data_IF_265610485964
#
_entry.id   IF_265610485964
#
_cell.length_a   1.000
_cell.length_b   1.000
_cell.length_c   1.000
_cell.angle_alpha   90.00
_cell.angle_beta   90.00
_cell.angle_gamma   90.00
#
_symmetry.space_group_name_H-M   'P 1'
#
loop_
_entity.id
_entity.type
_entity.pdbx_description
1 polymer ?
#
# COMPACT_ATOMS: atom_id res chain seq x y z
N UNK A 1 -6.08 24.59 -9.95
CA UNK A 1 -4.86 25.45 -10.22
C UNK A 1 -4.29 25.50 -11.32
N UNK A 2 -3.27 26.44 -11.74
CA UNK A 2 -2.75 26.23 -13.21
C UNK A 2 -1.08 26.03 -12.85
N UNK A 3 -0.43 25.17 -13.64
CA UNK A 3 1.06 24.75 -13.50
C UNK A 3 1.87 25.38 -13.29
N UNK A 4 2.10 26.52 -12.80
CA UNK A 4 2.51 27.47 -12.19
C UNK A 4 2.49 26.88 -10.41
N UNK A 5 1.09 26.93 -10.52
CA UNK A 5 0.80 26.39 -8.44
C UNK A 5 0.90 25.56 -8.74
N UNK A 6 1.01 24.34 -9.58
CA UNK A 6 0.94 23.02 -8.88
C UNK A 6 2.33 22.96 -8.80
N UNK A 7 3.38 23.39 -9.88
CA UNK A 7 4.86 23.58 -9.68
C UNK A 7 5.25 23.83 -8.07
N UNK A 8 4.75 25.07 -7.86
CA UNK A 8 5.30 25.82 -6.86
C UNK A 8 4.80 24.89 -5.38
N UNK A 9 3.63 24.47 -5.11
CA UNK A 9 3.43 23.71 -4.46
C UNK A 9 3.86 22.04 -4.52
N UNK A 10 4.05 21.70 -5.11
CA UNK A 10 4.75 20.34 -5.38
C UNK A 10 6.55 20.57 -4.56
N UNK A 11 6.86 21.88 -5.01
CA UNK A 11 8.19 22.27 -4.47
C UNK A 11 7.68 22.47 -2.39
N UNK A 12 6.75 22.88 -2.40
CA UNK A 12 6.59 23.05 -0.93
C UNK A 12 6.54 22.03 -0.74
N UNK A 13 5.97 20.91 -1.19
CA UNK A 13 5.85 19.52 -0.41
C UNK A 13 7.01 18.51 -0.25
N UNK A 14 7.74 18.96 -1.32
CA UNK A 14 9.20 18.57 -0.97
C UNK A 14 10.13 18.79 -0.53
N UNK A 15 9.81 20.49 0.29
CA UNK A 15 10.94 21.31 0.98
C UNK A 15 10.64 20.58 2.38
N UNK A 16 9.29 20.42 2.78
CA UNK A 16 8.91 20.45 4.15
C UNK A 16 8.63 18.85 4.54
N UNK A 17 8.30 17.73 4.39
CA UNK A 17 7.92 16.63 4.42
C UNK A 17 9.25 16.09 5.23
N UNK A 18 10.28 16.31 4.89
CA UNK A 18 12.05 16.08 5.53
C UNK A 18 11.58 16.47 6.94
N UNK A 19 11.22 17.78 7.11
CA UNK A 19 10.76 18.25 8.62
C UNK A 19 9.90 17.45 9.52
N UNK A 20 8.59 17.58 8.79
CA UNK A 20 7.99 16.54 8.84
C UNK A 20 8.35 15.37 9.81
N UNK A 21 8.91 14.46 8.86
CA UNK A 21 9.71 13.09 9.37
C UNK A 21 10.38 13.29 10.29
N UNK A 22 11.68 13.87 10.56
CA UNK A 22 11.97 14.08 11.62
C UNK A 22 11.62 14.84 13.21
N UNK A 23 10.31 15.44 12.85
CA UNK A 23 9.45 15.36 13.85
C UNK A 23 8.75 14.43 14.36
N UNK A 24 8.78 12.80 13.42
CA UNK A 24 8.19 12.09 14.04
C UNK A 24 9.31 11.06 14.60
N UNK A 25 10.48 11.39 14.29
CA UNK A 25 11.57 10.39 14.72
C UNK A 25 11.99 10.04 15.88
N UNK A 26 11.74 8.63 16.42
CA UNK A 26 12.31 8.91 17.71
C UNK A 26 13.40 8.96 17.89
N UNK A 27 13.43 9.59 19.93
CA UNK A 27 14.29 9.86 20.29
C UNK A 27 15.70 8.91 20.28
N UNK A 28 15.64 7.28 21.06
CA UNK A 28 16.06 6.30 21.34
C UNK A 28 16.56 5.57 20.42
N UNK A 29 15.62 5.03 19.56
CA UNK A 29 15.98 4.73 18.20
C UNK A 29 15.52 5.03 16.87
N UNK A 30 16.36 5.79 15.99
CA UNK A 30 16.32 6.61 14.92
C UNK A 30 15.50 5.98 13.52
N UNK A 31 15.25 4.57 13.69
CA UNK A 31 14.74 3.64 13.30
C UNK A 31 12.92 3.93 13.73
N UNK A 32 12.70 4.24 14.51
CA UNK A 32 11.33 4.38 14.85
C UNK A 32 11.44 5.36 14.67
N UNK A 33 9.37 5.24 14.21
CA UNK A 33 8.74 7.00 13.22
C UNK A 33 7.63 6.73 14.46
N UNK A 34 6.64 7.97 15.56
CA UNK A 34 5.17 8.19 15.39
C UNK A 34 4.47 7.85 14.38
N UNK A 35 2.77 7.48 14.39
CA UNK A 35 1.69 7.42 13.73
C UNK A 35 2.02 9.01 13.08
N UNK A 36 1.62 9.38 14.09
CA UNK A 36 0.84 11.06 14.83
C UNK A 36 2.09 12.06 14.98
N UNK A 37 1.49 13.13 15.60
CA UNK A 37 2.72 14.46 15.94
C UNK A 37 2.66 13.95 17.58
N UNK A 38 0.85 14.00 17.94
CA UNK A 38 0.72 14.03 19.12
C UNK A 38 -0.58 12.88 19.88
N UNK A 39 -1.27 12.21 18.75
CA UNK A 39 -2.33 11.20 18.95
C UNK A 39 -1.58 9.88 19.26
N UNK A 40 -0.58 9.76 19.21
CA UNK A 40 0.01 8.05 19.43
C UNK A 40 -0.45 7.60 20.57
N UNK A 41 -1.06 6.39 20.61
CA UNK A 41 -1.82 5.69 21.86
C UNK A 41 -0.81 4.60 22.70
N UNK A 42 0.96 5.03 21.86
CA UNK A 42 2.30 4.26 22.34
C UNK A 42 3.45 5.10 22.11
N UNK A 43 4.09 5.35 23.46
CA UNK A 43 5.35 6.17 22.94
C UNK A 43 6.97 5.25 23.17
N UNK A 44 6.57 4.22 23.50
CA UNK A 44 7.77 3.52 23.67
C UNK A 44 8.16 3.03 22.21
N UNK A 45 9.39 2.85 21.62
CA UNK A 45 9.83 2.76 20.03
C UNK A 45 10.47 1.13 20.24
N UNK A 46 9.60 0.58 20.44
CA UNK A 46 9.73 -1.04 20.65
C UNK A 46 8.60 -1.97 19.51
N UNK A 47 7.93 -0.68 18.91
CA UNK A 47 6.46 -0.95 18.24
C UNK A 47 6.71 -0.73 16.62
N UNK A 48 5.92 -0.62 16.31
CA UNK A 48 5.37 0.05 14.77
C UNK A 48 6.53 -0.32 13.68
N UNK A 49 5.72 -1.77 13.18
CA UNK A 49 6.53 -1.94 12.02
C UNK A 49 6.34 -0.84 10.68
N UNK A 50 4.90 -0.75 10.67
CA UNK A 50 4.35 0.04 9.61
C UNK A 50 4.78 1.37 9.25
N UNK A 51 4.90 1.65 10.45
CA UNK A 51 5.58 3.52 10.47
C UNK A 51 6.74 3.87 9.76
N UNK A 52 7.62 3.23 10.31
CA UNK A 52 8.83 2.90 9.66
C UNK A 52 9.33 2.49 8.25
N UNK A 53 7.68 1.33 7.91
CA UNK A 53 7.96 1.25 6.66
C UNK A 53 7.16 2.54 5.49
N UNK A 54 6.32 3.42 6.16
CA UNK A 54 6.27 4.50 5.64
C UNK A 54 6.86 5.56 5.33
N UNK A 55 8.04 5.66 6.35
CA UNK A 55 9.47 6.40 6.49
C UNK A 55 10.12 6.08 5.60
N UNK A 56 10.71 4.64 5.01
CA UNK A 56 11.29 4.02 4.51
C UNK A 56 10.86 4.55 2.72
N UNK A 57 9.69 4.78 2.85
CA UNK A 57 8.99 4.80 1.32
C UNK A 57 8.99 6.46 1.36
N UNK A 58 8.46 6.95 1.97
CA UNK A 58 8.48 8.60 1.51
C UNK A 58 10.07 9.29 1.39
N UNK A 59 10.92 8.41 2.30
CA UNK A 59 12.72 8.97 1.65
C UNK A 59 13.02 8.78 0.30
N UNK A 60 12.10 7.08 -0.07
CA UNK A 60 12.60 6.62 -1.42
C UNK A 60 11.99 7.56 -2.24
N UNK A 61 10.70 7.67 -2.37
CA UNK A 61 10.23 8.68 -3.29
C UNK A 61 10.50 10.14 -3.37
N UNK A 62 11.68 10.43 -2.12
CA UNK A 62 11.96 12.10 -2.35
C UNK A 62 13.34 12.31 -3.01
N UNK A 63 13.68 10.88 -3.02
CA UNK A 63 15.05 9.89 -3.95
C UNK A 63 16.26 11.00 -2.26
N UNK A 64 15.95 10.39 -1.08
CA UNK A 64 17.14 11.01 0.12
C UNK A 64 17.09 9.64 0.95
N UNK A 65 17.13 8.92 0.33
CA UNK A 65 17.77 7.71 1.15
C UNK A 65 19.35 7.38 1.55
N UNK A 66 19.18 8.18 2.87
CA UNK A 66 20.44 7.90 3.49
C UNK A 66 21.19 6.43 3.46
N UNK A 67 22.65 6.49 3.72
CA UNK A 67 23.12 5.32 4.61
C UNK A 67 22.46 5.07 5.90
N UNK A 68 22.57 6.10 6.76
CA UNK A 68 22.27 5.92 8.06
C UNK A 68 20.25 5.73 8.48
N UNK A 69 19.98 6.55 7.16
CA UNK A 69 18.46 6.24 7.34
C UNK A 69 18.32 4.00 6.87
N UNK A 70 18.95 3.88 5.47
CA UNK A 70 19.11 2.38 5.49
C UNK A 70 19.38 1.74 6.92
N UNK A 71 20.62 1.84 7.07
CA UNK A 71 21.25 1.16 8.32
C UNK A 71 20.00 0.90 9.70
N UNK A 72 19.26 1.99 10.26
CA UNK A 72 18.58 2.41 11.10
C UNK A 72 17.14 1.90 11.16
N UNK A 73 16.46 2.06 9.72
CA UNK A 73 15.15 1.88 9.21
C UNK A 73 15.39 0.51 9.39
N UNK A 74 16.00 -0.02 8.73
CA UNK A 74 16.26 -1.45 8.52
C UNK A 74 16.14 -2.63 9.57
N UNK A 75 17.15 -1.70 10.14
CA UNK A 75 17.34 -2.40 11.45
C UNK A 75 16.11 -2.60 12.39
N UNK A 76 15.48 -1.38 12.37
CA UNK A 76 13.88 -1.33 13.44
C UNK A 76 13.04 -2.25 12.63
N UNK A 77 12.73 -2.26 11.26
CA UNK A 77 12.01 -3.56 10.53
C UNK A 77 12.32 -4.88 10.34
N UNK A 78 13.36 -5.24 10.80
CA UNK A 78 13.83 -6.45 10.81
C UNK A 78 13.61 -7.06 12.51
N UNK A 79 13.66 -6.02 13.46
CA UNK A 79 13.60 -6.38 14.87
C UNK A 79 12.01 -6.84 15.27
N UNK A 80 11.52 -7.05 13.96
CA UNK A 80 9.83 -7.89 14.25
C UNK A 80 9.60 -8.82 13.29
N UNK A 81 10.97 -9.33 12.20
CA UNK A 81 11.15 -10.63 11.82
C UNK A 81 11.12 -11.84 12.98
N UNK A 82 10.10 -12.74 12.55
CA UNK A 82 9.90 -14.32 13.23
C UNK A 82 10.96 -14.97 12.70
N UNK A 83 10.79 -16.42 12.93
CA UNK A 83 11.60 -17.81 12.50
C UNK A 83 11.16 -18.05 11.02
N UNK A 84 9.80 -17.64 10.66
CA UNK A 84 9.41 -18.13 9.26
C UNK A 84 8.94 -16.33 8.33
N UNK A 85 10.10 -15.62 8.52
CA UNK A 85 10.55 -14.59 7.72
C UNK A 85 8.70 -13.42 7.77
N UNK A 86 8.22 -13.87 8.76
CA UNK A 86 6.72 -12.92 9.29
C UNK A 86 7.21 -11.51 9.77
N UNK A 87 6.91 -10.35 9.18
CA UNK A 87 7.12 -8.98 9.87
C UNK A 87 6.02 -8.67 9.77
N UNK A 88 6.03 -8.38 11.49
CA UNK A 88 4.43 -7.94 12.41
C UNK A 88 4.61 -7.40 13.66
N UNK A 89 3.95 -6.43 14.27
CA UNK A 89 4.05 -6.32 15.89
C UNK A 89 3.02 -6.82 16.11
N UNK A 90 3.94 -8.09 17.91
CA UNK A 90 2.91 -8.08 18.58
C UNK A 90 2.50 -7.38 19.74
N UNK A 91 2.25 -6.08 19.68
CA UNK A 91 1.22 -5.73 20.66
C UNK A 91 0.56 -5.54 19.67
N UNK A 92 0.76 -4.88 18.50
CA UNK A 92 -0.26 -4.61 17.00
C UNK A 92 -1.63 -6.00 17.56
N UNK A 93 -1.11 -7.15 17.01
CA UNK A 93 -1.93 -8.46 17.28
C UNK A 93 -2.61 -8.46 18.64
N UNK A 94 -2.04 -7.95 19.91
CA UNK A 94 -2.56 -8.57 21.01
C UNK A 94 -3.95 -7.27 21.61
N UNK A 95 -3.58 -6.00 20.76
CA UNK A 95 -4.81 -5.31 21.59
C UNK A 95 -5.89 -5.64 19.94
N UNK A 96 -4.95 -5.74 19.04
CA UNK A 96 -7.01 -6.73 17.78
C UNK A 96 -7.06 -7.94 18.51
N UNK A 97 -6.40 -8.83 19.52
CA UNK A 97 -7.45 -9.49 19.80
C UNK A 97 -8.38 -9.79 21.12
N UNK A 98 -8.11 -9.04 21.97
CA UNK A 98 -9.11 -8.35 22.82
C UNK A 98 -10.86 -7.89 22.15
N UNK A 99 -10.40 -7.33 20.87
CA UNK A 99 -11.53 -6.46 20.20
C UNK A 99 -11.97 -7.47 19.34
N UNK A 100 -11.45 -7.86 18.98
CA UNK A 100 -12.10 -9.43 17.79
C UNK A 100 -12.83 -10.47 18.81
N UNK A 101 -12.29 -10.99 20.01
CA UNK A 101 -12.75 -11.90 20.99
C UNK A 101 -14.43 -11.34 21.19
N UNK A 102 -14.59 -9.91 21.85
CA UNK A 102 -15.71 -9.26 21.72
C UNK A 102 -16.42 -9.78 20.75
N UNK A 103 -16.13 -9.32 19.15
CA UNK A 103 -16.85 -9.38 18.37
C UNK A 103 -17.10 -10.91 17.60
N UNK A 104 -16.42 -11.77 17.93
CA UNK A 104 -16.49 -13.67 17.41
C UNK A 104 -17.31 -13.67 18.82
N UNK A 105 -17.43 -13.36 19.84
CA UNK A 105 -18.36 -13.88 21.46
C UNK A 105 -20.01 -13.48 20.85
N UNK A 106 -20.14 -12.30 19.68
CA UNK A 106 -21.15 -11.63 19.73
C UNK A 106 -21.29 -12.11 18.38
N UNK A 107 -20.61 -12.82 17.13
CA UNK A 107 -20.98 -12.81 15.35
C UNK A 107 -21.32 -15.16 15.86
N UNK A 108 -20.39 -15.22 16.84
CA UNK A 108 -20.20 -16.52 16.45
C UNK A 108 -19.49 -17.05 15.39
N UNK A 109 -18.98 -16.46 14.80
CA UNK A 109 -18.04 -16.75 13.63
C UNK A 109 -16.40 -17.00 14.31
N UNK A 110 -16.13 -18.12 14.37
CA UNK A 110 -14.53 -18.56 14.58
C UNK A 110 -13.75 -18.35 13.38
N UNK A 111 -14.25 -18.59 11.67
CA UNK A 111 -13.46 -18.61 10.92
C UNK A 111 -12.95 -17.21 10.64
N UNK A 112 -13.98 -16.17 10.53
CA UNK A 112 -13.79 -15.13 10.01
C UNK A 112 -11.99 -14.61 11.25
N UNK A 113 -12.35 -15.15 12.35
CA UNK A 113 -11.06 -14.78 13.42
C UNK A 113 -9.71 -14.69 12.98
N UNK A 114 -9.48 -16.35 12.42
CA UNK A 114 -8.19 -17.01 12.03
C UNK A 114 -8.20 -16.19 11.17
N UNK A 115 -8.78 -15.74 9.84
CA UNK A 115 -8.75 -15.33 8.23
C UNK A 115 -8.23 -13.60 8.80
N UNK A 116 -8.73 -13.01 9.37
CA UNK A 116 -8.39 -11.53 9.33
C UNK A 116 -6.84 -11.28 10.43
N UNK A 117 -6.43 -12.37 11.35
CA UNK A 117 -5.29 -12.37 11.85
C UNK A 117 -4.42 -12.49 10.94
N UNK A 118 -4.22 -13.66 10.02
CA UNK A 118 -3.56 -14.33 9.23
C UNK A 118 -3.42 -12.93 7.97
N UNK A 119 -4.69 -12.34 7.50
CA UNK A 119 -4.64 -10.78 7.02
C UNK A 119 -3.56 -9.95 7.21
N UNK A 120 -3.54 -10.16 8.35
CA UNK A 120 -3.26 -8.11 9.33
C UNK A 120 -1.50 -9.02 9.05
N UNK A 121 -1.32 -10.06 9.51
CA UNK A 121 0.68 -10.89 9.49
C UNK A 121 0.30 -11.03 7.72
N UNK A 122 -0.15 -10.93 7.09
CA UNK A 122 0.54 -11.03 5.61
C UNK A 122 0.74 -9.54 4.97
N UNK A 123 -0.32 -8.72 5.53
CA UNK A 123 -0.60 -7.55 5.00
C UNK A 123 0.49 -6.19 5.77
N UNK A 124 1.00 -6.20 6.88
CA UNK A 124 2.30 -6.45 7.69
C UNK A 124 3.28 -6.68 6.94
N UNK A 125 3.85 -7.99 6.85
CA UNK A 125 4.85 -8.41 6.19
C UNK A 125 5.20 -8.11 4.77
N UNK A 126 3.73 -8.19 3.96
CA UNK A 126 4.08 -7.26 2.83
C UNK A 126 4.96 -6.19 2.35
N UNK A 127 4.18 -5.51 3.33
CA UNK A 127 4.87 -3.92 3.87
C UNK A 127 5.81 -3.75 3.70
N UNK A 128 6.82 -4.55 5.18
CA UNK A 128 7.72 -4.68 5.48
C UNK A 128 8.74 -5.13 4.59
N UNK A 129 8.29 -6.08 3.70
CA UNK A 129 9.39 -6.16 2.40
C UNK A 129 9.17 -5.05 1.60
N UNK A 130 8.21 -4.74 1.00
CA UNK A 130 8.53 -3.16 0.11
C UNK A 130 9.26 -2.50 0.67
N UNK A 131 9.00 -1.86 1.93
CA UNK A 131 10.28 -0.97 3.11
C UNK A 131 11.27 -1.31 2.58
N UNK A 132 11.94 -2.35 2.90
CA UNK A 132 12.83 -3.37 2.82
C UNK A 132 13.48 -3.42 1.31
N UNK A 133 13.06 -3.41 0.25
CA UNK A 133 13.43 -3.32 -0.91
C UNK A 133 13.31 -1.51 -1.36
N UNK A 134 12.79 -0.85 -0.62
CA UNK A 134 12.82 0.72 -0.89
C UNK A 134 14.49 0.86 -0.49
N UNK A 135 14.72 0.10 1.03
CA UNK A 135 15.99 0.26 1.71
C UNK A 135 17.03 -0.78 0.80
N UNK A 136 17.29 -1.20 -0.32
CA UNK A 136 17.95 -2.08 -0.71
C UNK A 136 18.44 -3.43 0.07
N UNK A 137 17.53 -3.61 0.72
CA UNK A 137 18.10 -4.59 1.96
C UNK A 137 17.61 -5.60 2.23
N UNK A 138 17.46 -6.96 2.66
CA UNK A 138 17.46 -8.27 2.42
C UNK A 138 17.10 -8.80 3.89
N UNK A 139 15.90 -9.83 4.02
CA UNK A 139 15.88 -10.00 5.33
C UNK A 139 16.46 -11.24 5.55
N UNK A 140 16.52 -11.77 6.76
CA UNK A 140 17.46 -13.21 7.14
C UNK A 140 16.29 -14.52 6.55
N UNK A 141 15.49 -14.37 6.81
CA UNK A 141 14.33 -15.19 6.90
C UNK A 141 13.32 -15.13 6.00
N UNK A 142 12.86 -15.45 4.82
CA UNK A 142 12.12 -15.42 3.92
C UNK A 142 10.67 -15.89 4.33
N UNK A 143 9.61 -15.23 4.05
CA UNK A 143 8.25 -15.77 4.44
C UNK A 143 7.73 -17.17 3.90
N UNK A 144 8.14 -18.04 4.70
CA UNK A 144 7.23 -19.36 3.79
C UNK A 144 6.08 -20.08 3.92
N UNK A 145 5.33 -19.75 4.58
CA UNK A 145 4.07 -20.29 4.88
C UNK A 145 3.03 -19.66 3.47
N UNK A 146 3.28 -20.17 2.22
CA UNK A 146 2.81 -20.24 1.13
C UNK A 146 2.13 -21.74 0.77
N UNK A 147 1.35 -21.24 -0.41
CA UNK A 147 0.93 -22.53 -1.48
C UNK A 147 2.27 -23.10 -2.01
N UNK A 148 2.94 -24.21 -2.16
CA UNK A 148 3.60 -24.61 -3.01
C UNK A 148 3.55 -25.28 -4.38
N UNK A 149 2.35 -25.82 -4.56
CA UNK A 149 2.26 -26.40 -5.62
C UNK A 149 0.57 -26.03 -6.41
N UNK A 150 0.08 -26.24 -7.69
CA UNK A 150 -0.95 -25.82 -8.41
C UNK A 150 -2.25 -26.14 -7.53
N UNK A 151 -2.39 -27.31 -6.97
CA UNK A 151 -3.56 -27.44 -6.17
C UNK A 151 -3.23 -26.74 -5.10
N UNK A 152 -2.51 -26.56 -4.21
CA UNK A 152 -2.57 -25.87 -3.15
C UNK A 152 -2.86 -23.93 -3.64
N UNK A 153 -2.47 -23.45 -4.86
CA UNK A 153 -2.56 -21.83 -5.27
C UNK A 153 -4.18 -22.40 -5.46
N UNK A 154 -4.66 -23.22 -6.18
CA UNK A 154 -5.88 -23.03 -6.67
C UNK A 154 -6.87 -22.98 -5.48
N UNK A 155 -6.70 -24.08 -4.27
CA UNK A 155 -7.24 -24.17 -3.17
C UNK A 155 -7.24 -22.89 -2.22
N UNK A 156 -6.26 -22.16 -2.53
CA UNK A 156 -5.92 -21.10 -1.65
C UNK A 156 -6.90 -19.71 -2.65
N UNK A 157 -6.32 -19.68 -3.79
CA UNK A 157 -7.15 -18.47 -4.29
C UNK A 157 -8.96 -18.74 -4.52
N UNK A 158 -9.56 -20.03 -4.28
CA UNK A 158 -10.57 -20.43 -4.21
C UNK A 158 -11.73 -20.62 -3.10
N UNK A 159 -11.03 -20.16 -2.27
CA UNK A 159 -11.20 -19.96 -0.59
C UNK A 159 -11.09 -18.36 -0.09
N UNK A 160 -10.58 -17.69 -1.37
CA UNK A 160 -11.08 -16.23 -1.16
C UNK A 160 -12.27 -15.75 -1.32
N UNK A 161 -12.60 -14.77 -0.83
CA UNK A 161 -13.81 -13.85 -0.76
C UNK A 161 -14.15 -12.76 -1.86
N UNK A 162 -14.51 -13.43 -3.00
CA UNK A 162 -14.24 -12.68 -4.26
C UNK A 162 -15.34 -12.06 -4.65
N UNK A 163 -16.16 -11.80 -3.80
CA UNK A 163 -17.67 -10.59 -3.57
C UNK A 163 -16.93 -9.86 -2.77
N UNK A 164 -15.55 -9.65 -2.26
CA UNK A 164 -15.08 -8.58 -1.60
C UNK A 164 -13.99 -8.32 -2.45
N UNK A 165 -13.57 -7.88 -3.94
CA UNK A 165 -12.62 -8.03 -4.46
C UNK A 165 -11.29 -7.09 -3.65
N UNK A 166 -10.98 -6.08 -2.88
CA UNK A 166 -10.15 -5.45 -2.35
C UNK A 166 -9.49 -6.36 -1.25
N UNK A 167 -10.21 -7.22 -0.62
CA UNK A 167 -9.90 -8.10 0.32
C UNK A 167 -9.10 -9.47 -0.21
N UNK A 168 -9.94 -10.23 -1.60
CA UNK A 168 -9.07 -11.24 -2.14
C UNK A 168 -8.16 -10.94 -3.23
N UNK A 169 -8.07 -9.45 -3.89
CA UNK A 169 -6.47 -9.13 -4.55
C UNK A 169 -5.56 -8.64 -3.75
N UNK A 170 -5.68 -8.42 -1.86
CA UNK A 170 -4.49 -8.10 -1.24
C UNK A 170 -4.44 -9.66 -0.84
N UNK A 171 -4.72 -10.52 -0.82
CA UNK A 171 -4.50 -12.11 -0.39
C UNK A 171 -3.47 -12.45 -1.90
N UNK A 172 -4.32 -12.14 -2.77
CA UNK A 172 -3.82 -12.58 -4.29
C UNK A 172 -2.75 -12.31 -4.83
N UNK A 173 -2.06 -10.62 -4.31
CA UNK A 173 -0.93 -9.83 -4.16
C UNK A 173 0.13 -10.46 -3.37
N UNK A 174 -0.27 -10.62 -2.36
CA UNK A 174 0.53 -11.07 -1.13
C UNK A 174 0.67 -12.29 -1.85
N UNK A 175 0.33 -13.71 -2.21
CA UNK A 175 0.68 -14.65 -2.59
C UNK A 175 1.79 -14.45 -3.64
N UNK A 176 1.13 -14.08 -4.70
CA UNK A 176 2.37 -13.28 -6.23
C UNK A 176 3.77 -12.92 -5.38
N UNK A 177 3.98 -11.95 -4.73
CA UNK A 177 4.94 -11.12 -3.79
C UNK A 177 6.16 -12.27 -2.92
N UNK A 178 4.85 -13.10 -2.45
CA UNK A 178 5.98 -14.52 -1.37
C UNK A 178 6.31 -15.66 -2.52
N UNK A 179 5.55 -15.86 -3.52
CA UNK A 179 6.23 -16.52 -4.25
C UNK A 179 7.93 -16.37 -4.66
N UNK A 180 7.44 -15.03 -5.21
CA UNK A 180 8.83 -14.02 -6.24
C UNK A 180 9.43 -13.96 -4.90
N UNK A 181 9.47 -13.88 -3.85
CA UNK A 181 10.48 -13.67 -2.84
C UNK A 181 11.32 -14.93 -2.09
N UNK A 182 10.06 -15.83 -2.24
CA UNK A 182 11.08 -17.36 -1.75
C UNK A 182 12.02 -17.84 -2.66
N UNK A 183 11.52 -17.44 -4.27
CA UNK A 183 12.36 -17.75 -5.68
C UNK A 183 13.74 -16.86 -5.61
N UNK A 184 13.82 -16.01 -4.80
CA UNK A 184 14.73 -14.77 -4.60
C UNK A 184 15.80 -15.53 -3.40
N UNK A 185 16.45 -15.63 -3.06
CA UNK A 185 17.70 -14.53 -3.00
C UNK A 185 17.42 -13.21 -3.04
N UNK A 186 17.03 -11.84 -2.20
CA UNK A 186 16.94 -10.72 -3.18
C UNK A 186 17.90 -10.57 -4.30
N UNK A 187 17.44 -9.99 -5.25
CA UNK A 187 18.27 -9.21 -6.60
C UNK A 187 18.50 -10.43 -7.62
N UNK A 188 18.11 -12.25 -7.51
CA UNK A 188 17.61 -12.89 -8.87
C UNK A 188 16.70 -13.12 -9.37
N UNK A 189 16.63 -13.04 -10.46
CA UNK A 189 15.59 -13.80 -11.40
C UNK A 189 14.91 -15.01 -10.60
N UNK A 190 13.31 -15.14 -10.43
CA UNK A 190 12.34 -16.49 -10.35
C UNK A 190 12.97 -17.58 -10.85
N UNK A 191 13.14 -18.46 -10.42
CA UNK A 191 12.84 -20.36 -10.80
C UNK A 191 12.33 -20.59 -11.99
N UNK A 192 11.89 -21.10 -13.15
CA UNK A 192 11.16 -21.79 -14.28
C UNK A 192 9.50 -21.90 -13.08
N UNK A 193 10.44 -23.10 -12.12
CA UNK A 193 9.28 -23.67 -11.17
C UNK A 193 8.38 -22.53 -10.30
N UNK A 194 8.86 -20.84 -10.17
CA UNK A 194 8.15 -20.38 -9.21
C UNK A 194 7.29 -19.56 -10.62
N UNK A 195 8.22 -19.29 -11.85
CA UNK A 195 7.41 -18.58 -12.74
C UNK A 195 5.87 -19.24 -13.21
N UNK A 196 6.17 -20.60 -13.62
CA UNK A 196 5.02 -21.35 -13.50
C UNK A 196 3.69 -21.69 -12.83
N UNK A 197 4.38 -21.63 -11.31
CA UNK A 197 3.40 -21.48 -10.07
C UNK A 197 2.56 -20.24 -10.24
N UNK A 198 3.56 -18.93 -10.62
CA UNK A 198 2.78 -17.52 -10.60
C UNK A 198 1.88 -17.53 -11.72
N UNK A 199 1.88 -18.52 -12.84
CA UNK A 199 1.61 -17.97 -14.50
C UNK A 199 0.10 -18.89 -14.35
N UNK A 200 -0.12 -20.01 -13.46
CA UNK A 200 -0.93 -20.55 -13.08
C UNK A 200 -1.84 -19.76 -12.21
N UNK A 201 -1.28 -19.16 -11.02
CA UNK A 201 -2.11 -18.65 -10.49
C UNK A 201 -2.68 -17.60 -10.87
N UNK A 202 -2.38 -17.04 -11.89
CA UNK A 202 -2.72 -15.63 -13.11
C UNK A 202 -3.91 -16.51 -13.53
N UNK A 203 -3.62 -17.47 -13.82
CA UNK A 203 -4.87 -17.97 -15.16
C UNK A 203 -5.87 -18.54 -14.26
N UNK A 204 -5.72 -18.80 -12.53
CA UNK A 204 -7.24 -19.00 -11.91
C UNK A 204 -8.06 -18.08 -11.81
N UNK A 205 -7.07 -16.25 -11.69
CA UNK A 205 -7.84 -15.39 -11.29
C UNK A 205 -8.30 -14.65 -12.61
N UNK A 206 -7.56 -15.09 -13.62
CA UNK A 206 -8.16 -14.61 -15.04
C UNK A 206 -9.98 -14.72 -15.34
N UNK A 207 -10.43 -16.11 -14.72
CA UNK A 207 -11.62 -16.02 -15.12
C UNK A 207 -12.36 -15.54 -14.39
N UNK A 208 -12.03 -14.62 -13.08
CA UNK A 208 -13.16 -13.59 -12.38
C UNK A 208 -13.05 -12.38 -13.17
N UNK A 209 -12.37 -12.12 -14.01
CA UNK A 209 -12.25 -10.99 -14.30
C UNK A 209 -13.57 -10.67 -15.44
N UNK A 210 -14.11 -9.18 -14.67
CA UNK A 210 -15.48 -8.25 -15.66
C UNK A 210 -14.92 -7.70 -17.18
N UNK A 211 -16.63 -7.54 -17.46
CA UNK A 211 -16.17 -6.37 -18.53
C UNK A 211 -15.86 -4.81 -18.07
N UNK A 212 -16.06 -4.80 -16.77
CA UNK A 212 -15.13 -3.17 -16.44
C UNK A 212 -14.09 -3.29 -15.86
N UNK A 213 -13.17 -4.51 -16.26
CA UNK A 213 -11.70 -4.92 -16.05
C UNK A 213 -11.85 -4.88 -14.68
N UNK A 214 -12.66 -5.08 -13.85
CA UNK A 214 -12.81 -5.48 -12.32
C UNK A 214 -12.34 -7.27 -12.15
N UNK A 215 -12.04 -7.09 -10.88
CA UNK A 215 -12.21 -8.79 -10.38
C UNK A 215 -13.40 -9.36 -9.32
N UNK A 216 -14.11 -10.71 -9.48
CA UNK A 216 -15.05 -10.67 -8.84
C UNK A 216 -15.91 -11.40 -9.18
N UNK A 217 -16.55 -11.91 -8.22
CA UNK A 217 -18.61 -12.30 -8.47
C UNK A 217 -19.50 -11.31 -8.33
N UNK A 218 -20.58 -11.30 -9.11
CA UNK A 218 -21.30 -10.53 -9.68
C UNK A 218 -21.04 -8.80 -9.21
N UNK A 219 -20.20 -9.06 -10.44
CA UNK A 219 -19.95 -7.58 -10.49
C UNK A 219 -20.75 -6.50 -10.59
N UNK A 220 -22.13 -6.78 -10.88
CA UNK A 220 -23.57 -5.89 -10.78
C UNK A 220 -24.17 -5.09 -9.75
N UNK A 221 -23.55 -5.94 -8.32
CA UNK A 221 -23.62 -5.72 -7.39
C UNK A 221 -22.92 -5.36 -6.02
N UNK A 222 -21.37 -4.89 -6.79
CA UNK A 222 -20.43 -4.40 -6.23
C UNK A 222 -20.59 -3.57 -6.44
N UNK A 223 -20.16 -1.96 -5.36
CA UNK A 223 -20.38 -1.02 -5.85
C UNK A 223 -19.07 -0.62 -6.25
N UNK A 224 -19.05 0.47 -7.01
CA UNK A 224 -17.54 0.86 -7.76
C UNK A 224 -16.26 0.98 -7.16
N UNK A 225 -16.05 2.01 -6.18
CA UNK A 225 -14.99 1.95 -4.97
C UNK A 225 -14.35 1.00 -4.72
N UNK A 226 -15.54 -0.39 -4.68
CA UNK A 226 -14.86 -1.77 -3.93
C UNK A 226 -14.46 -2.60 -5.41
N UNK A 227 -14.40 -2.05 -6.84
CA UNK A 227 -14.37 -2.68 -7.84
C UNK A 227 -12.57 -1.96 -7.96
N UNK A 228 -12.65 -0.70 -7.96
CA UNK A 228 -11.38 0.40 -8.04
C UNK A 228 -10.46 0.17 -7.31
N UNK A 229 -10.53 0.09 -5.84
CA UNK A 229 -10.08 -0.87 -4.71
C UNK A 229 -9.22 -1.99 -4.86
N UNK A 230 -10.52 -2.98 -5.50
CA UNK A 230 -9.81 -4.68 -5.69
C UNK A 230 -9.03 -4.20 -6.72
N UNK A 231 -9.45 -3.84 -8.06
CA UNK A 231 -8.15 -3.43 -9.44
C UNK A 231 -7.30 -3.11 -8.63
N UNK A 232 -6.63 -2.29 -7.83
CA UNK A 232 -5.48 -1.33 -7.48
C UNK A 232 -4.80 -2.68 -7.06
N UNK A 233 -5.35 -3.61 -6.01
CA UNK A 233 -4.40 -4.76 -5.04
C UNK A 233 -4.35 -5.67 -6.70
N UNK A 234 -4.88 -5.86 -7.28
CA UNK A 234 -4.91 -7.04 -8.52
C UNK A 234 -3.60 -6.35 -9.19
N UNK A 235 -3.35 -4.74 -9.80
CA UNK A 235 -2.06 -4.37 -10.36
C UNK A 235 -0.85 -4.61 -9.76
N UNK A 236 -1.12 -4.62 -8.20
CA UNK A 236 -0.08 -4.66 -7.62
C UNK A 236 0.54 -6.04 -7.78
N UNK A 237 -0.11 -7.41 -7.90
CA UNK A 237 0.08 -8.23 -8.33
C UNK A 237 0.64 -8.70 -9.58
N UNK A 238 0.31 -8.29 -10.55
CA UNK A 238 0.56 -7.74 -12.05
C UNK A 238 2.17 -7.50 -11.93
N UNK A 239 2.70 -5.93 -10.87
CA UNK A 239 3.91 -5.32 -11.03
C UNK A 239 4.60 -6.19 -10.58
N UNK A 240 4.76 -6.73 -9.75
CA UNK A 240 5.18 -7.80 -8.71
C UNK A 240 5.84 -8.82 -10.13
N UNK A 241 5.01 -9.82 -11.15
CA UNK A 241 5.13 -10.54 -11.33
C UNK A 241 5.88 -9.97 -13.13
N UNK A 242 5.64 -8.91 -12.92
CA UNK A 242 6.44 -8.27 -14.32
C UNK A 242 5.22 -8.39 -15.69
N UNK A 243 3.82 -8.51 -15.35
CA UNK A 243 3.06 -8.97 -16.32
C UNK A 243 2.10 -7.91 -16.85
N UNK A 244 1.52 -8.09 -17.84
CA UNK A 244 0.75 -6.82 -17.84
C UNK A 244 -0.88 -7.69 -18.36
N UNK A 245 -1.82 -6.34 -17.44
CA UNK A 245 -3.29 -6.97 -16.95
C UNK A 245 -4.04 -6.84 -18.45
N UNK A 246 -4.98 -7.80 -18.78
CA UNK A 246 -5.56 -8.04 -20.20
C UNK A 246 -6.31 -6.45 -20.37
N UNK A 247 -7.51 -6.22 -19.28
CA UNK A 247 -8.63 -5.22 -19.39
C UNK A 247 -8.07 -3.81 -19.33
N UNK A 248 -7.02 -3.07 -19.64
CA UNK A 248 -6.77 -1.81 -19.15
C UNK A 248 -7.66 -0.77 -19.61
N UNK A 249 -8.31 -0.87 -20.31
CA UNK A 249 -8.87 0.23 -21.24
C UNK A 249 -10.05 -0.04 -20.14
N UNK A 250 -11.24 -0.42 -20.10
CA UNK A 250 -11.77 -0.75 -19.07
C UNK A 250 -11.67 0.04 -17.66
N UNK A 251 -10.60 -0.59 -17.09
CA UNK A 251 -10.49 0.06 -15.81
C UNK A 251 -10.45 1.45 -15.97
N UNK A 252 -9.46 2.16 -16.70
CA UNK A 252 -9.48 3.67 -17.32
C UNK A 252 -10.87 4.12 -17.08
N UNK A 253 -11.66 3.88 -17.61
CA UNK A 253 -13.22 4.26 -17.92
C UNK A 253 -13.78 3.85 -16.55
N UNK A 254 -13.70 2.59 -15.66
CA UNK A 254 -13.67 2.49 -14.57
C UNK A 254 -13.48 3.80 -13.40
N UNK A 255 -12.38 4.22 -13.74
CA UNK A 255 -11.73 5.13 -12.37
C UNK A 255 -12.31 6.44 -13.12
N UNK A 256 -12.33 7.09 -14.35
CA UNK A 256 -12.52 8.42 -14.51
C UNK A 256 -14.25 8.86 -14.45
N UNK A 257 -15.41 7.46 -14.47
CA UNK A 257 -16.61 7.83 -14.14
C UNK A 257 -17.17 7.71 -12.75
N UNK A 258 -15.98 6.90 -12.20
CA UNK A 258 -16.53 6.87 -10.56
C UNK A 258 -16.38 8.32 -9.92
N UNK A 259 -17.39 8.38 -9.06
CA UNK A 259 -16.86 9.53 -7.86
C UNK A 259 -16.45 9.05 -6.94
N UNK A 260 -15.50 9.39 -6.40
CA UNK A 260 -14.78 8.34 -5.25
C UNK A 260 -14.65 9.56 -3.78
N UNK A 261 -15.88 9.20 -3.10
CA UNK A 261 -15.77 10.11 -1.55
C UNK A 261 -14.63 9.43 -0.92
N UNK A 262 -13.83 10.08 0.64
CA UNK A 262 -13.20 9.10 1.47
C UNK A 262 -11.78 9.90 1.42
N UNK A 263 -11.54 8.70 2.24
CA UNK A 263 -10.32 9.11 2.83
C UNK A 263 -8.82 8.76 2.15
N UNK A 264 -7.84 8.71 2.49
CA UNK A 264 -6.77 9.09 1.71
C UNK A 264 -6.54 7.62 0.52
N UNK A 265 -6.55 6.23 1.70
CA UNK A 265 -7.06 5.52 0.31
C UNK A 265 -7.53 5.53 -0.59
N UNK A 266 -9.26 5.34 -0.99
CA UNK A 266 -9.85 5.73 -1.88
C UNK A 266 -9.16 7.03 -3.31
N UNK A 267 -8.73 7.80 -2.62
CA UNK A 267 -7.88 8.57 -3.45
C UNK A 267 -6.84 7.87 -4.31
N UNK A 268 -6.32 7.59 -3.39
CA UNK A 268 -4.55 6.96 -3.94
C UNK A 268 -5.04 5.66 -4.83
N UNK A 269 -5.88 4.94 -4.44
CA UNK A 269 -6.43 3.79 -4.99
C UNK A 269 -6.67 3.76 -6.55
N UNK A 270 -7.58 4.97 -6.70
CA UNK A 270 -7.67 5.88 -8.17
C UNK A 270 -6.64 5.98 -8.75
N UNK A 271 -5.65 6.72 -8.32
CA UNK A 271 -4.42 7.26 -9.07
C UNK A 271 -3.72 6.21 -9.45
N UNK A 272 -3.24 5.24 -8.17
CA UNK A 272 -2.82 3.87 -9.20
C UNK A 272 -3.08 3.24 -9.67
N UNK A 273 -4.58 2.79 -10.11
CA UNK A 273 -5.53 2.20 -11.54
C UNK A 273 -4.89 2.58 -12.67
N UNK A 274 -4.96 4.00 -12.88
CA UNK A 274 -4.86 4.74 -14.08
C UNK A 274 -3.43 4.94 -14.11
N UNK A 275 -2.53 5.38 -13.18
CA UNK A 275 -1.32 5.14 -13.51
C UNK A 275 -0.50 4.02 -14.23
N UNK A 276 -1.41 3.08 -13.52
CA UNK A 276 -0.35 1.50 -13.65
C UNK A 276 -1.02 1.06 -15.29
N UNK A 277 -2.33 1.21 -15.40
CA UNK A 277 -2.65 1.46 -16.24
C UNK A 277 -2.42 2.60 -17.77
N UNK A 278 -2.12 3.29 -17.69
CA UNK A 278 -1.37 4.48 -18.33
C UNK A 278 -0.21 4.06 -19.00
N UNK A 279 0.95 2.61 -18.27
CA UNK A 279 2.00 2.46 -18.72
C UNK A 279 2.05 1.25 -20.13
N UNK A 280 0.27 0.92 -20.26
CA UNK A 280 -0.13 -0.08 -21.04
C UNK A 280 -0.81 0.46 -22.64
N UNK A 281 -1.03 2.04 -22.49
CA UNK A 281 -2.26 2.09 -23.86
C UNK A 281 -2.11 4.15 -23.40
N UNK A 282 -2.04 4.73 -24.35
CA UNK A 282 -2.11 5.83 -24.16
C UNK A 282 -4.13 6.36 -24.40
N UNK A 283 -4.50 5.55 -24.79
CA UNK A 283 -6.52 5.66 -24.27
C UNK A 283 -6.43 6.67 -22.74
N UNK A 284 -7.96 7.89 -23.79
CA UNK A 284 -8.09 8.73 -22.68
C UNK A 284 -7.19 9.85 -21.92
N UNK A 285 -5.57 9.52 -22.67
CA UNK A 285 -4.49 10.48 -22.06
C UNK A 285 -4.77 11.39 -21.18
N UNK A 286 -5.20 12.59 -22.21
CA UNK A 286 -6.26 14.11 -21.79
C UNK A 286 -6.89 13.80 -20.76
N UNK A 287 -7.87 13.12 -20.93
CA UNK A 287 -9.33 13.28 -19.66
C UNK A 287 -8.34 12.61 -18.38
N UNK A 288 -6.92 11.40 -18.56
CA UNK A 288 -6.17 11.34 -17.07
C UNK A 288 -5.61 12.68 -16.65
N UNK A 289 -4.71 13.05 -17.63
CA UNK A 289 -4.13 14.25 -17.31
C UNK A 289 -4.93 15.24 -16.58
N UNK A 290 -6.46 15.88 -17.15
CA UNK A 290 -7.12 16.76 -16.68
C UNK A 290 -7.59 15.93 -15.39
N UNK A 291 -7.79 14.63 -15.02
CA UNK A 291 -8.43 14.41 -13.63
C UNK A 291 -7.21 14.45 -12.95
N UNK A 292 -5.69 14.03 -12.87
CA UNK A 292 -4.84 14.58 -12.56
C UNK A 292 -4.44 16.25 -11.93
N UNK A 293 -4.97 16.72 -13.01
CA UNK A 293 -4.74 18.32 -12.93
C UNK A 293 -5.91 18.87 -11.55
N UNK A 294 -6.98 18.40 -11.50
CA UNK A 294 -8.47 18.33 -10.33
C UNK A 294 -8.03 17.68 -9.50
N UNK A 295 -7.05 16.82 -9.36
CA UNK A 295 -6.84 16.12 -8.14
C UNK A 295 -5.80 16.88 -7.28
N UNK A 296 -4.88 17.53 -8.07
CA UNK A 296 -4.05 17.92 -7.20
C UNK A 296 -4.63 19.18 -6.14
N UNK A 297 -6.42 19.83 -6.26
CA UNK A 297 -6.56 20.71 -5.29
C UNK A 297 -7.13 20.04 -4.30
N UNK A 298 -7.48 18.96 -4.75
CA UNK A 298 -8.57 17.83 -3.42
C UNK A 298 -7.36 17.62 -2.73
N UNK A 299 -5.97 17.16 -2.92
CA UNK A 299 -4.75 16.97 -2.24
C UNK A 299 -4.36 18.00 -1.49
N UNK A 300 -4.25 19.12 -1.39
CA UNK A 300 -4.36 20.56 -0.54
C UNK A 300 -5.48 20.38 0.44
N UNK A 301 -6.78 19.56 0.51
CA UNK A 301 -6.88 19.60 1.95
C UNK A 301 -6.83 18.85 2.97
N UNK A 302 -5.72 17.85 2.60
CA UNK A 302 -5.03 17.10 3.61
C UNK A 302 -3.68 17.62 3.71
N UNK A 303 -3.32 18.80 2.96
CA UNK A 303 -1.75 19.19 3.01
C UNK A 303 -1.93 20.03 4.30
N UNK A 304 -0.54 19.94 5.47
CA UNK A 304 -0.38 20.39 6.42
C UNK A 304 0.47 21.75 6.23
N UNK A 305 0.25 22.87 5.89
CA UNK A 305 1.29 23.91 5.55
C UNK A 305 2.34 24.18 6.39
N UNK A 306 1.93 24.50 7.93
CA UNK A 306 2.73 24.43 8.73
C UNK A 306 3.53 23.29 9.13
N UNK A 307 3.09 22.32 9.68
CA UNK A 307 3.79 20.93 9.72
C UNK A 307 4.14 20.07 8.65
N UNK A 308 4.21 20.10 7.89
CA UNK A 308 4.68 19.52 6.47
C UNK A 308 4.37 18.44 5.74
N UNK A 309 3.06 17.74 6.56
CA UNK A 309 3.03 16.44 6.68
C UNK A 309 1.23 16.62 5.45
N UNK A 310 1.10 15.21 4.95
CA UNK A 310 -0.59 14.90 4.93
C UNK A 310 -0.99 14.37 6.48
N UNK A 311 -2.29 14.70 6.38
CA UNK A 311 -3.22 13.62 7.23
C UNK A 311 -4.09 12.66 6.26
N UNK A 312 -4.76 11.78 6.70
CA UNK A 312 -5.26 10.65 6.34
C UNK A 312 -6.52 10.83 6.12
N UNK A 313 -7.29 11.28 6.90
CA UNK A 313 -8.72 12.39 6.67
C UNK A 313 -8.46 13.43 6.37
N UNK A 314 -9.24 13.95 5.78
CA UNK A 314 -9.52 15.80 5.39
C UNK A 314 -8.91 16.88 6.58
N UNK A 315 -9.31 16.65 7.62
CA UNK A 315 -9.38 17.26 8.79
C UNK A 315 -8.69 16.66 10.18
N UNK A 316 -8.27 15.45 10.10
CA UNK A 316 -7.79 14.51 10.89
C UNK A 316 -6.88 13.54 10.67
N UNK A 317 -5.77 13.35 12.27
CA UNK A 317 -4.60 11.88 11.67
C UNK A 317 -5.62 10.76 11.44
N UNK A 318 -4.68 9.72 10.69
CA UNK A 318 -4.95 8.40 11.43
C UNK A 318 -5.05 8.30 12.72
N UNK A 319 -6.12 7.18 13.04
CA UNK A 319 -6.68 6.71 13.98
C UNK A 319 -6.65 4.80 14.38
N UNK A 320 -7.07 4.26 13.39
CA UNK A 320 -6.85 2.91 12.75
C UNK A 320 -5.72 2.11 12.04
N UNK A 321 -5.68 1.25 12.10
CA UNK A 321 -4.21 0.18 11.54
C UNK A 321 -5.07 -1.01 11.75
N UNK A 322 -5.48 -1.69 10.49
CA UNK A 322 -6.05 -3.11 10.28
C UNK A 322 -7.27 -3.28 11.25
N UNK A 323 -8.05 -1.71 11.50
CA UNK A 323 -9.07 -2.57 12.81
C UNK A 323 -8.84 -2.33 14.02
N UNK A 324 -7.12 -1.76 14.20
CA UNK A 324 -6.74 -1.86 15.84
C UNK A 324 -6.80 -0.87 16.00
N UNK A 325 -6.79 0.40 17.24
CA UNK A 325 -6.87 1.50 17.49
C UNK A 325 -5.38 2.00 17.41
N UNK A 326 -4.80 2.77 16.98
CA UNK A 326 -3.29 3.48 17.49
C UNK A 326 -3.06 4.47 17.98
N UNK A 327 -4.07 5.34 17.42
CA UNK A 327 -3.68 6.94 17.87
C UNK A 327 -5.24 7.59 18.16
N UNK A 328 -5.18 8.69 18.84
CA UNK A 328 -6.24 9.70 18.75
C UNK A 328 -6.53 10.38 17.52
N UNK A 329 -7.49 10.55 16.64
CA UNK A 329 -7.68 11.25 15.84
C UNK A 329 -8.07 12.35 16.30
N UNK A 330 -6.74 13.30 15.29
CA UNK A 330 -6.36 14.76 16.34
C UNK A 330 -6.44 15.96 14.80
N UNK A 331 -6.32 17.09 14.65
CA UNK A 331 -6.20 17.94 13.88
C UNK A 331 -4.56 18.04 13.31
N UNK A 332 -3.74 17.48 13.10
CA UNK A 332 -2.65 16.95 12.76
C UNK A 332 -2.58 15.92 11.30
N UNK A 333 -1.42 15.82 10.74
CA UNK A 333 -0.63 15.12 9.88
C UNK A 333 -0.58 14.16 10.61
N UNK A 334 -0.36 12.70 9.70
CA UNK A 334 0.35 11.79 9.96
C UNK A 334 0.80 10.66 8.92
N UNK A 335 1.98 9.76 9.35
CA UNK A 335 2.60 9.32 8.36
C UNK A 335 2.25 8.55 7.41
N UNK A 336 1.20 7.87 7.42
CA UNK A 336 0.48 7.05 6.73
C UNK A 336 -0.18 7.71 5.71
N UNK A 337 -0.66 8.65 6.25
CA UNK A 337 -1.47 9.97 5.20
C UNK A 337 -0.49 10.64 4.08
N UNK A 338 0.87 11.12 4.77
CA UNK A 338 2.06 11.53 4.21
C UNK A 338 2.25 10.75 2.92
N UNK A 339 2.45 9.07 3.38
CA UNK A 339 2.80 7.81 2.76
C UNK A 339 2.01 8.14 1.35
N UNK A 340 0.88 8.06 1.68
CA UNK A 340 -0.22 7.45 0.53
C UNK A 340 -0.14 9.08 -0.35
N UNK A 341 -0.58 9.95 0.14
CA UNK A 341 -0.35 11.14 -0.55
C UNK A 341 0.86 11.37 -1.36
N UNK A 342 1.71 11.54 -0.98
CA UNK A 342 2.96 11.88 -2.15
C UNK A 342 3.28 10.84 -2.79
N UNK A 343 2.99 9.44 -2.38
CA UNK A 343 2.90 8.78 -3.72
C UNK A 343 2.21 8.64 -4.89
N UNK A 344 0.99 9.10 -4.60
CA UNK A 344 -0.11 9.26 -5.76
C UNK A 344 0.42 10.45 -5.91
N UNK A 345 1.07 11.37 -5.66
CA UNK A 345 1.46 12.87 -6.06
C UNK A 345 2.86 12.52 -6.92
N UNK A 346 3.65 11.32 -6.85
CA UNK A 346 4.35 11.35 -7.56
C UNK A 346 4.14 11.14 -8.79
N UNK A 347 2.76 9.46 -9.13
CA UNK A 347 2.21 9.08 -9.84
C UNK A 347 1.87 10.30 -11.18
N UNK A 348 1.05 11.08 -10.25
CA UNK A 348 0.51 12.23 -11.10
C UNK A 348 1.18 12.82 -11.77
N UNK A 349 2.29 13.26 -10.84
CA UNK A 349 3.77 14.21 -11.39
C UNK A 349 4.20 13.77 -12.66
N UNK A 350 4.14 12.10 -12.82
CA UNK A 350 4.71 11.28 -13.89
C UNK A 350 3.87 11.57 -14.92
N UNK A 351 2.43 10.78 -14.71
CA UNK A 351 0.90 11.64 -15.50
C UNK A 351 0.95 12.54 -16.58
N UNK A 352 1.21 13.66 -15.92
CA UNK A 352 1.50 14.92 -15.95
C UNK A 352 2.65 15.46 -17.01
N UNK A 353 3.57 14.76 -17.07
CA UNK A 353 4.65 14.38 -17.92
C UNK A 353 5.80 15.60 -17.14
N UNK A 354 5.85 15.98 -15.81
CA UNK A 354 6.59 16.77 -14.94
C UNK A 354 7.53 16.16 -13.89
N UNK A 355 7.65 14.65 -14.47
CA UNK A 355 8.72 13.46 -13.59
C UNK A 355 10.09 14.50 -13.13
N UNK A 356 10.98 14.61 -14.94
CA UNK A 356 12.31 15.78 -14.78
C UNK A 356 12.49 16.43 -13.48
N UNK A 357 11.28 17.35 -13.68
CA UNK A 357 11.14 18.68 -12.47
C UNK A 357 11.57 18.52 -11.39
N UNK A 358 10.51 16.82 -10.95
CA UNK A 358 10.62 17.13 -9.40
C UNK A 358 11.26 15.58 -8.98
N UNK A 359 12.37 14.93 -9.95
CA UNK A 359 12.70 13.50 -8.99
C UNK A 359 12.64 12.64 -8.69
N UNK A 360 11.02 12.35 -8.24
CA UNK A 360 10.15 11.41 -7.77
C UNK A 360 10.49 10.31 -7.94
N UNK A 361 10.69 8.99 -6.95
CA UNK A 361 10.65 7.85 -7.14
C UNK A 361 9.62 7.20 -7.35
N UNK A 362 9.15 6.38 -7.78
CA UNK A 362 7.76 5.84 -7.83
C UNK A 362 7.99 4.02 -7.01
N UNK A 363 8.00 3.58 -5.67
CA UNK A 363 8.14 2.28 -5.55
C UNK A 363 7.23 1.47 -5.80
N UNK A 364 7.62 0.14 -5.91
CA UNK A 364 6.93 -1.18 -5.71
C UNK A 364 5.99 -1.29 -4.66
N UNK A 365 4.85 -1.92 -4.43
CA UNK A 365 4.14 -1.62 -3.20
C UNK A 365 4.62 -2.92 -2.49
#
# INVERSE_FOLDING_TARGET
MNHNEVVDWINNVKEKIPFFLESLQGKSNRGFYHYTLSGDLRHHEDWGVFNSVCAARILYILNRVSQDDRDQISKHILSFEDNNGAMYDPYFLKKYWFRQFYAVVTSRDIHAYYTIKESAIRGLTRSAYAGLHCLNISPAHFYDVIPSNEGEIERYINKLNWTQPWGAGSHFSALILFLIIQSKKMNQSPSSETLDLIDYAFSVVDALINEDGSWGHCPEKMPAVQKINGCMKMLLAYQWANKKPEKVNPMIDLCLTCEVGGDGCNNSDKILVLYECSKYTNYKHDDIVQFCLNQFDIFKKYWWPKEGGFSFYEDRSINHLYGAKIAHAKPEPDIHGTWLHLYSLAMMVDMCGMKKQFDFQIPLI
#
